data_IF_839481321203
#
_entry.id   IF_839481321203
#
_cell.length_a   1.000
_cell.length_b   1.000
_cell.length_c   1.000
_cell.angle_alpha   90.00
_cell.angle_beta   90.00
_cell.angle_gamma   90.00
#
_symmetry.space_group_name_H-M   'P 1'
#
loop_
_entity.id
_entity.type
_entity.pdbx_description
1 polymer ?
#
# COMPACT_ATOMS: atom_id res chain seq x y z
N UNK A 1 34.77 -35.67 7.24
CA UNK A 1 33.46 -35.26 7.93
C UNK A 1 33.59 -34.30 8.84
N UNK A 2 33.31 -33.03 9.05
CA UNK A 2 33.18 -31.78 9.63
C UNK A 2 32.18 -31.84 10.68
N UNK A 3 32.81 -32.20 11.77
CA UNK A 3 32.15 -32.00 13.09
C UNK A 3 31.42 -30.44 13.12
N UNK A 4 29.71 -30.11 13.25
CA UNK A 4 29.05 -29.29 13.30
C UNK A 4 29.09 -29.01 14.68
N UNK A 5 29.88 -27.96 15.35
CA UNK A 5 29.93 -27.10 16.66
C UNK A 5 28.69 -26.68 17.18
N UNK A 6 27.99 -26.84 17.35
CA UNK A 6 26.34 -26.57 18.24
C UNK A 6 26.85 -25.11 18.98
N UNK A 7 26.33 -24.31 18.34
CA UNK A 7 26.87 -23.12 19.08
C UNK A 7 25.39 -23.16 20.39
N UNK A 8 25.96 -22.16 20.93
CA UNK A 8 25.37 -22.11 22.62
C UNK A 8 23.80 -22.13 22.05
N UNK A 9 22.77 -22.90 22.75
CA UNK A 9 21.47 -23.10 22.81
C UNK A 9 21.08 -21.59 23.76
N UNK A 10 20.91 -20.80 23.60
CA UNK A 10 20.17 -19.73 24.33
C UNK A 10 18.75 -19.86 24.45
N UNK A 11 18.70 -20.16 26.11
CA UNK A 11 17.23 -20.64 26.21
C UNK A 11 16.88 -19.26 27.03
N UNK A 12 15.42 -19.09 25.60
CA UNK A 12 14.72 -18.11 25.67
C UNK A 12 14.07 -17.66 26.96
N UNK A 13 13.94 -18.82 28.13
CA UNK A 13 13.04 -18.28 29.30
C UNK A 13 13.98 -18.03 30.15
N UNK A 14 15.26 -17.00 29.84
CA UNK A 14 16.28 -16.22 31.01
C UNK A 14 16.16 -15.14 29.85
N UNK A 15 15.93 -14.77 29.32
CA UNK A 15 15.62 -13.14 28.65
C UNK A 15 14.73 -12.10 29.48
N UNK A 16 15.57 -11.20 30.24
CA UNK A 16 14.64 -10.44 30.59
C UNK A 16 13.44 -9.77 29.90
N UNK A 17 12.22 -9.59 30.55
CA UNK A 17 10.65 -9.56 30.05
C UNK A 17 10.80 -8.50 29.08
N UNK A 18 11.52 -7.32 29.43
CA UNK A 18 12.20 -6.23 28.77
C UNK A 18 12.72 -6.47 26.91
N UNK A 19 13.11 -7.62 27.08
CA UNK A 19 13.70 -8.48 25.23
C UNK A 19 12.33 -8.95 24.59
N UNK A 20 11.22 -9.42 25.61
CA UNK A 20 10.18 -10.03 24.86
C UNK A 20 9.62 -8.82 24.29
N UNK A 21 9.35 -7.56 25.16
CA UNK A 21 8.50 -6.62 24.69
C UNK A 21 8.69 -5.90 23.71
N UNK A 22 10.06 -6.15 22.96
CA UNK A 22 10.68 -5.31 21.48
C UNK A 22 9.82 -5.53 20.17
N UNK A 23 9.70 -6.75 20.47
CA UNK A 23 8.33 -7.45 18.99
C UNK A 23 7.02 -6.66 19.15
N UNK A 24 6.37 -6.97 20.71
CA UNK A 24 5.20 -6.12 20.51
C UNK A 24 5.22 -4.98 20.50
N UNK A 25 6.29 -3.91 21.08
CA UNK A 25 6.74 -2.80 20.79
C UNK A 25 6.43 -2.32 19.73
N UNK A 26 7.22 -3.12 18.41
CA UNK A 26 7.34 -2.38 17.13
C UNK A 26 5.85 -2.63 16.47
N UNK A 27 5.33 -3.73 16.92
CA UNK A 27 3.81 -3.94 16.38
C UNK A 27 2.83 -2.62 16.49
N UNK A 28 2.89 -2.75 18.30
CA UNK A 28 2.10 -1.40 18.50
C UNK A 28 2.91 -0.56 18.02
N UNK A 29 3.69 0.18 17.74
CA UNK A 29 3.76 1.25 16.78
C UNK A 29 3.30 1.57 16.10
N UNK A 30 2.90 0.37 14.90
CA UNK A 30 2.30 0.63 13.61
C UNK A 30 0.86 0.92 13.77
N UNK A 31 0.01 0.48 15.12
CA UNK A 31 -0.92 0.35 15.80
C UNK A 31 -1.90 -0.77 15.96
N UNK A 32 -1.96 -0.63 17.16
CA UNK A 32 -2.82 -1.70 17.19
C UNK A 32 -4.25 -2.10 18.19
N UNK A 33 -5.04 -2.51 18.51
CA UNK A 33 -6.15 -2.22 19.94
C UNK A 33 -5.23 -1.57 21.34
N UNK A 34 -4.47 -1.89 21.34
CA UNK A 34 -3.67 -1.91 22.41
C UNK A 34 -2.93 0.22 21.95
N UNK A 35 -2.42 0.31 21.01
CA UNK A 35 -2.15 1.78 20.39
C UNK A 35 -2.89 1.97 19.27
N UNK A 36 -4.31 2.77 19.24
CA UNK A 36 -4.59 3.07 18.14
C UNK A 36 -4.40 4.27 17.89
N UNK A 37 -3.37 5.33 18.52
CA UNK A 37 -3.01 6.27 17.77
C UNK A 37 -2.58 6.82 16.24
N UNK A 38 -1.87 5.90 16.15
CA UNK A 38 -1.60 5.63 14.70
C UNK A 38 -2.53 5.65 13.23
N UNK A 39 -3.30 4.81 13.92
CA UNK A 39 -4.68 4.70 13.09
C UNK A 39 -5.37 6.29 12.72
N UNK A 40 -5.57 6.06 11.80
CA UNK A 40 -6.34 7.68 11.16
C UNK A 40 -7.59 6.55 10.83
N UNK A 41 -9.12 7.62 10.99
CA UNK A 41 -10.36 6.60 10.85
C UNK A 41 -10.56 7.33 9.53
N UNK A 42 -11.35 6.39 8.15
CA UNK A 42 -11.66 7.16 7.50
C UNK A 42 -12.76 5.98 6.51
N UNK A 43 -13.70 6.16 5.50
CA UNK A 43 -15.06 6.00 4.98
C UNK A 43 -14.27 4.28 5.13
N UNK A 44 -15.37 3.32 5.39
CA UNK A 44 -15.31 1.97 5.34
C UNK A 44 -14.71 1.61 4.23
N UNK A 45 -15.27 1.98 2.93
CA UNK A 45 -14.75 1.41 1.78
C UNK A 45 -13.53 1.70 1.36
N UNK A 46 -13.24 2.88 1.32
CA UNK A 46 -12.13 3.32 1.68
C UNK A 46 -11.03 2.87 2.54
N UNK A 47 -11.06 2.72 3.43
CA UNK A 47 -10.74 1.60 4.73
C UNK A 47 -10.16 0.27 4.31
N UNK A 48 -11.39 -0.57 3.68
CA UNK A 48 -11.30 -1.72 3.18
C UNK A 48 -10.22 -2.28 1.47
N UNK A 49 -9.94 -0.71 0.78
CA UNK A 49 -9.73 -1.29 -0.70
C UNK A 49 -8.05 -0.82 0.11
N UNK A 50 -7.86 0.43 0.82
CA UNK A 50 -6.60 0.64 1.84
C UNK A 50 -5.80 -0.51 2.58
N UNK A 51 -6.73 -1.72 3.06
CA UNK A 51 -6.15 -2.68 3.58
C UNK A 51 -5.57 -3.48 2.67
N UNK A 52 -6.89 -4.15 1.35
CA UNK A 52 -6.17 -4.99 0.68
C UNK A 52 -4.94 -4.25 -0.37
N UNK A 53 -4.49 -3.32 -0.63
CA UNK A 53 -3.51 -2.85 -1.45
C UNK A 53 -2.25 -3.08 -0.18
N UNK A 54 -2.72 -2.49 1.12
CA UNK A 54 -1.30 -2.85 1.99
C UNK A 54 -0.69 -4.33 2.46
N UNK A 55 -1.94 -4.95 2.12
CA UNK A 55 -1.44 -6.56 1.95
C UNK A 55 -0.98 -7.08 0.79
N UNK A 56 -0.52 -5.92 -0.21
CA UNK A 56 -0.29 -6.82 -1.99
C UNK A 56 -1.78 -7.60 -2.33
N UNK A 57 -2.41 -7.54 -2.40
CA UNK A 57 -4.32 -8.07 -2.78
C UNK A 57 -4.89 -6.99 -3.50
N UNK A 58 -5.34 -7.69 -5.10
CA UNK A 58 -6.10 -7.14 -5.71
C UNK A 58 -7.54 -6.68 -5.21
N UNK A 59 -7.40 -4.54 -5.60
CA UNK A 59 -8.86 -4.17 -5.40
C UNK A 59 -9.67 -5.29 -5.51
N UNK A 60 -9.81 -5.84 -6.58
CA UNK A 60 -10.63 -6.17 -7.10
C UNK A 60 -10.60 -7.74 -7.80
N UNK A 61 -11.19 -8.56 -7.03
CA UNK A 61 -11.30 -9.80 -7.90
C UNK A 61 -11.75 -10.08 -9.48
N UNK A 62 -11.06 -11.32 -9.67
CA UNK A 62 -10.89 -10.95 -11.43
C UNK A 62 -12.41 -11.79 -11.61
N UNK A 63 -13.02 -12.62 -11.07
CA UNK A 63 -14.48 -12.55 -11.26
C UNK A 63 -15.32 -11.97 -10.80
N UNK A 64 -15.68 -10.82 -10.17
CA UNK A 64 -15.59 -9.93 -9.61
C UNK A 64 -15.98 -8.80 -10.79
N UNK A 65 -14.46 -8.52 -11.26
CA UNK A 65 -14.12 -7.50 -12.39
C UNK A 65 -14.56 -8.30 -14.03
N UNK A 66 -14.34 -9.70 -14.28
CA UNK A 66 -14.94 -9.63 -15.51
C UNK A 66 -16.79 -9.70 -15.47
N UNK A 67 -17.39 -9.09 -14.34
CA UNK A 67 -18.67 -8.96 -14.38
C UNK A 67 -18.94 -7.60 -14.35
N UNK A 68 -18.24 -6.55 -13.82
CA UNK A 68 -17.79 -5.44 -14.12
C UNK A 68 -17.54 -4.38 -15.42
N UNK A 69 -16.97 -5.26 -15.58
CA UNK A 69 -16.30 -5.30 -17.71
C UNK A 69 -17.48 -5.18 -18.35
N UNK A 70 -18.73 -5.80 -18.71
CA UNK A 70 -19.83 -5.82 -19.08
C UNK A 70 -20.11 -4.90 -19.69
N UNK A 71 -20.83 -4.53 -21.40
CA UNK A 71 -21.03 -3.17 -21.88
C UNK A 71 -22.48 -3.01 -20.82
N UNK A 72 -22.06 -3.08 -19.66
CA UNK A 72 -23.72 -2.15 -19.30
C UNK A 72 -23.68 -1.25 -18.00
N UNK A 73 -24.51 -0.36 -18.41
CA UNK A 73 -24.41 1.14 -17.52
C UNK A 73 -24.22 0.62 -16.34
N UNK A 74 -25.00 0.12 -15.54
CA UNK A 74 -25.11 -0.06 -14.20
C UNK A 74 -23.62 -0.21 -13.99
N UNK A 75 -23.29 -1.43 -14.42
CA UNK A 75 -21.61 -2.04 -14.42
C UNK A 75 -20.90 -1.40 -14.60
N UNK A 76 -20.45 -0.53 -15.91
CA UNK A 76 -19.87 -0.08 -16.31
C UNK A 76 -19.55 1.77 -15.16
N UNK A 77 -20.86 1.85 -14.66
CA UNK A 77 -20.53 2.94 -13.32
C UNK A 77 -20.14 2.45 -12.32
N UNK A 78 -20.11 0.89 -11.96
CA UNK A 78 -19.84 0.64 -10.84
C UNK A 78 -18.27 -0.02 -11.00
N UNK A 79 -18.06 0.07 -12.29
CA UNK A 79 -16.12 -0.05 -12.67
C UNK A 79 -15.22 0.89 -11.94
N UNK A 80 -16.36 2.37 -12.92
CA UNK A 80 -15.22 3.43 -12.57
C UNK A 80 -15.44 3.66 -11.41
N UNK A 81 -16.67 3.33 -10.46
CA UNK A 81 -16.47 3.93 -9.25
C UNK A 81 -15.46 3.51 -8.72
N UNK A 82 -15.41 2.03 -8.49
CA UNK A 82 -14.09 1.27 -7.95
C UNK A 82 -12.82 1.75 -8.04
N UNK A 83 -12.33 1.88 -9.99
CA UNK A 83 -11.30 2.53 -10.02
C UNK A 83 -10.87 4.05 -9.18
N UNK A 84 -12.07 4.92 -9.51
CA UNK A 84 -11.77 5.83 -8.79
C UNK A 84 -11.27 5.82 -7.42
N UNK A 85 -12.37 4.65 -6.60
CA UNK A 85 -11.75 4.41 -5.26
C UNK A 85 -10.12 4.22 -5.03
N UNK A 86 -10.01 3.06 -5.73
CA UNK A 86 -8.21 2.97 -5.35
C UNK A 86 -7.68 3.64 -5.92
N UNK A 87 -7.76 4.80 -6.93
CA UNK A 87 -6.91 5.97 -6.91
C UNK A 87 -6.98 7.01 -5.31
N UNK A 88 -8.10 7.26 -5.10
CA UNK A 88 -8.40 7.75 -4.06
C UNK A 88 -8.05 7.45 -2.80
N UNK A 89 -7.08 6.23 -2.66
CA UNK A 89 -6.44 5.29 -1.52
C UNK A 89 -4.96 6.67 -1.63
N UNK A 90 -4.40 7.10 -2.88
CA UNK A 90 -3.50 7.47 -2.73
C UNK A 90 -3.43 8.80 -2.40
N UNK A 91 -4.45 9.64 -2.91
CA UNK A 91 -4.97 10.97 -2.31
C UNK A 91 -4.77 10.91 -0.88
N UNK A 92 -5.65 9.87 -0.08
CA UNK A 92 -5.95 9.63 1.07
C UNK A 92 -4.35 10.03 2.07
N UNK A 93 -3.87 9.07 1.25
CA UNK A 93 -1.67 8.96 1.83
C UNK A 93 -1.32 9.82 1.98
N UNK A 94 -1.81 10.85 0.93
CA UNK A 94 -1.00 11.80 0.27
C UNK A 94 -1.45 13.03 1.19
N UNK A 95 -2.82 13.11 1.43
CA UNK A 95 -3.00 14.07 2.25
C UNK A 95 -2.31 14.62 3.55
N UNK A 96 -2.15 15.66 3.56
CA UNK A 96 -1.14 16.26 5.33
C UNK A 96 -0.78 15.58 6.41
N UNK A 97 -2.23 15.12 6.84
CA UNK A 97 -2.22 14.66 8.13
C UNK A 97 -2.48 13.09 8.09
N UNK A 98 -2.94 13.08 6.60
CA UNK A 98 -2.63 11.04 7.15
C UNK A 98 -0.58 10.84 6.83
N UNK A 99 -0.33 11.55 5.70
CA UNK A 99 1.33 11.42 5.71
C UNK A 99 2.19 12.09 7.07
N UNK A 100 1.62 13.05 7.66
CA UNK A 100 2.65 13.26 9.10
C UNK A 100 2.70 12.29 10.18
N UNK A 101 1.03 11.49 9.93
CA UNK A 101 0.63 10.24 10.64
C UNK A 101 1.69 9.08 10.74
N UNK A 102 1.77 8.76 9.27
CA UNK A 102 2.28 8.06 8.36
C UNK A 102 4.05 7.85 8.83
N UNK A 103 4.35 9.09 8.86
CA UNK A 103 6.19 9.57 8.75
C UNK A 103 6.39 9.39 10.57
N UNK A 104 5.42 9.92 11.52
CA UNK A 104 5.46 9.81 12.94
C UNK A 104 5.85 8.03 13.15
N UNK A 105 4.59 7.52 12.71
CA UNK A 105 4.81 5.74 12.68
C UNK A 105 5.76 5.47 12.49
N UNK A 106 6.61 5.74 10.73
CA UNK A 106 7.73 5.32 10.97
C UNK A 106 8.99 5.70 11.36
N UNK A 107 8.91 6.50 12.36
CA UNK A 107 9.98 7.37 13.06
C UNK A 107 9.94 6.47 14.05
N UNK A 108 8.72 6.27 14.92
CA UNK A 108 8.38 5.37 15.88
C UNK A 108 9.08 4.22 15.81
N UNK A 109 8.54 3.15 15.03
CA UNK A 109 9.32 2.25 14.45
C UNK A 109 10.57 2.09 14.13
N UNK A 110 11.00 3.18 13.55
CA UNK A 110 12.76 3.06 13.24
C UNK A 110 13.79 3.39 14.43
N UNK A 111 12.77 4.10 15.34
CA UNK A 111 13.43 3.82 16.79
C UNK A 111 13.33 2.51 17.82
N UNK A 112 12.45 1.62 17.59
CA UNK A 112 12.65 0.46 18.63
C UNK A 112 13.10 -0.08 17.70
N UNK A 113 13.42 -0.50 15.99
CA UNK A 113 14.91 -1.24 15.54
C UNK A 113 16.06 -0.67 15.69
N UNK A 114 16.37 0.80 16.25
CA UNK A 114 17.24 0.80 17.17
C UNK A 114 17.97 0.28 18.50
N UNK A 115 16.94 0.26 19.65
CA UNK A 115 16.63 -0.14 20.55
C UNK A 115 17.03 -1.98 19.89
N UNK A 116 16.29 -2.83 19.26
CA UNK A 116 16.80 -4.26 18.65
C UNK A 116 17.86 -4.35 18.23
N UNK A 117 18.69 -3.38 17.56
CA UNK A 117 20.37 -3.54 17.13
C UNK A 117 21.04 -3.21 18.25
N UNK A 118 21.04 -2.22 19.20
CA UNK A 118 21.72 -2.54 20.44
C UNK A 118 21.57 -3.44 21.11
N UNK A 119 20.33 -4.09 21.48
CA UNK A 119 20.19 -5.19 22.47
C UNK A 119 20.66 -6.55 21.60
N UNK A 120 20.19 -6.74 20.35
CA UNK A 120 21.68 -7.75 19.62
C UNK A 120 22.58 -7.63 19.88
N UNK A 121 23.12 -6.38 19.45
CA UNK A 121 24.96 -6.16 19.42
C UNK A 121 25.46 -6.57 21.11
N UNK A 122 24.58 -6.25 22.24
CA UNK A 122 25.41 -6.51 23.32
C UNK A 122 25.24 -8.13 23.70
N UNK A 123 24.49 -8.92 22.83
CA UNK A 123 24.48 -10.36 23.20
C UNK A 123 25.90 -11.13 22.36
N UNK A 124 25.49 -10.21 21.57
CA UNK A 124 26.46 -11.24 20.27
C UNK A 124 27.48 -10.49 19.35
N UNK A 125 27.82 -9.44 20.08
CA UNK A 125 28.73 -8.71 19.18
C UNK A 125 27.92 -7.50 18.49
N UNK A 126 29.41 -7.20 17.82
CA UNK A 126 28.97 -6.07 16.75
C UNK A 126 28.19 -6.55 15.28
N UNK A 127 27.46 -6.67 14.94
CA UNK A 127 26.64 -7.58 13.64
C UNK A 127 26.64 -6.66 12.23
N UNK A 128 27.06 -7.30 11.55
CA UNK A 128 26.92 -6.44 9.96
C UNK A 128 25.70 -6.56 9.50
N UNK A 129 24.69 -5.63 10.50
CA UNK A 129 23.43 -5.01 9.52
C UNK A 129 23.27 -4.03 10.66
N UNK A 130 22.01 -3.27 10.49
CA UNK A 130 21.14 -2.19 10.67
C UNK A 130 19.71 -2.13 10.54
N UNK A 131 19.69 -2.49 11.74
CA UNK A 131 17.80 -2.93 11.62
C UNK A 131 17.12 -1.24 10.74
N UNK A 132 17.39 -0.03 11.41
CA UNK A 132 16.76 0.81 11.22
C UNK A 132 16.68 1.21 10.18
N UNK A 133 17.99 1.34 9.12
CA UNK A 133 18.68 1.77 7.68
C UNK A 133 17.67 0.51 7.18
N UNK A 134 17.30 -0.97 7.44
CA UNK A 134 16.80 -1.96 6.46
C UNK A 134 15.18 -1.65 6.71
N UNK A 135 14.45 -1.20 7.65
CA UNK A 135 13.36 -0.54 7.81
C UNK A 135 13.04 0.29 7.02
N UNK A 136 13.48 1.78 6.93
CA UNK A 136 13.52 2.64 5.60
C UNK A 136 13.61 2.29 4.65
N UNK A 137 14.60 1.16 3.97
CA UNK A 137 14.68 0.78 3.05
C UNK A 137 13.49 -0.34 2.18
N UNK A 138 12.95 -0.78 3.06
CA UNK A 138 11.61 -1.79 3.28
C UNK A 138 10.43 -0.81 3.29
N UNK A 139 10.15 -0.09 3.83
CA UNK A 139 9.22 1.09 3.86
C UNK A 139 9.09 2.04 2.31
N UNK A 140 10.38 2.31 2.11
CA UNK A 140 10.82 3.10 0.56
C UNK A 140 10.37 2.14 -0.87
N UNK A 141 10.89 0.95 -0.28
CA UNK A 141 10.24 -0.14 -1.65
C UNK A 141 9.00 -0.56 -1.75
N UNK A 142 8.58 -0.78 -0.41
CA UNK A 142 7.32 -1.21 -0.34
C UNK A 142 5.51 -0.01 -1.31
N UNK A 143 6.46 1.30 -0.32
CA UNK A 143 5.39 2.24 -0.99
C UNK A 143 5.47 2.66 -2.39
N UNK A 144 6.92 2.78 -3.11
CA UNK A 144 6.69 2.90 -4.32
C UNK A 144 6.51 1.73 -5.23
N UNK A 145 6.71 0.75 -4.58
CA UNK A 145 6.31 -0.46 -5.59
C UNK A 145 5.07 -0.88 -5.42
N UNK A 146 3.96 -0.70 -4.70
CA UNK A 146 3.03 -0.19 -4.26
C UNK A 146 2.36 0.59 -5.13
N UNK A 147 3.01 1.88 -5.61
CA UNK A 147 2.10 3.06 -6.14
C UNK A 147 2.21 2.66 -7.83
N UNK A 148 3.77 1.90 -7.99
CA UNK A 148 3.70 1.65 -9.58
C UNK A 148 2.83 0.07 -9.85
N UNK A 149 2.41 -0.75 -8.92
CA UNK A 149 1.84 -1.58 -9.03
C UNK A 149 0.23 -1.19 -9.31
N UNK A 150 -0.14 -0.40 -8.29
CA UNK A 150 -1.61 0.21 -8.42
C UNK A 150 -1.79 0.81 -10.03
N UNK A 151 -0.84 1.65 -10.41
CA UNK A 151 -0.98 2.36 -11.26
C UNK A 151 -1.00 1.41 -12.83
N UNK A 152 -0.28 0.53 -12.66
CA UNK A 152 -0.33 -0.48 -13.66
C UNK A 152 -1.38 -1.14 -13.77
N UNK A 153 -1.91 -1.86 -12.50
CA UNK A 153 -3.28 -2.75 -12.09
C UNK A 153 -4.52 -1.69 -12.78
N UNK A 154 -4.52 -0.47 -12.49
CA UNK A 154 -5.68 0.39 -12.64
C UNK A 154 -5.44 1.02 -14.43
N UNK A 155 -4.66 1.11 -14.94
CA UNK A 155 -4.12 1.39 -16.09
C UNK A 155 -4.76 -0.31 -17.04
N UNK A 156 -4.07 -1.11 -16.56
CA UNK A 156 -4.81 -2.57 -17.36
C UNK A 156 -6.47 -2.71 -17.26
N UNK A 157 -6.79 -2.04 -16.15
CA UNK A 157 -8.64 -2.52 -15.99
C UNK A 157 -8.91 -1.28 -17.06
N UNK A 158 -8.56 -0.07 -17.31
CA UNK A 158 -9.03 0.83 -17.87
C UNK A 158 -8.73 0.82 -19.40
N UNK A 159 -8.03 -0.09 -19.86
CA UNK A 159 -7.65 -1.11 -21.18
C UNK A 159 -8.88 -2.05 -21.49
N UNK A 160 -9.21 -2.95 -20.33
CA UNK A 160 -10.14 -3.51 -20.91
C UNK A 160 -11.11 -3.12 -20.52
N UNK A 161 -11.87 -2.00 -20.32
CA UNK A 161 -13.34 -1.07 -20.16
C UNK A 161 -13.06 -0.80 -21.83
N UNK A 162 -12.17 0.46 -22.00
CA UNK A 162 -11.89 0.75 -23.12
C UNK A 162 -12.36 -0.26 -24.52
N UNK A 163 -11.35 -1.59 -24.32
CA UNK A 163 -12.22 -2.17 -25.35
C UNK A 163 -13.39 -2.77 -25.34
N UNK A 164 -14.05 -2.95 -24.15
CA UNK A 164 -15.51 -3.19 -24.06
C UNK A 164 -16.17 -1.85 -24.97
N UNK A 165 -15.89 -1.00 -24.33
CA UNK A 165 -16.92 0.50 -25.13
C UNK A 165 -16.47 0.56 -26.06
N UNK A 166 -15.53 1.00 -26.53
CA UNK A 166 -15.19 0.71 -28.15
C UNK A 166 -15.93 -0.46 -29.24
N UNK A 167 -16.13 -1.32 -28.92
CA UNK A 167 -17.04 -2.34 -29.36
C UNK A 167 -18.43 -2.25 -29.76
N UNK A 168 -18.86 -1.73 -28.34
CA UNK A 168 -20.40 -0.75 -28.49
C UNK A 168 -20.31 -0.05 -29.01
N UNK A 169 -19.58 1.51 -29.17
CA UNK A 169 -19.47 2.30 -30.19
C UNK A 169 -19.24 2.01 -31.60
N UNK A 170 -18.27 1.29 -32.14
CA UNK A 170 -18.53 0.78 -33.21
C UNK A 170 -19.51 -0.53 -33.78
N UNK A 171 -20.33 -1.16 -32.76
CA UNK A 171 -21.40 -1.82 -33.64
C UNK A 171 -22.96 -0.77 -33.33
N UNK A 172 -23.00 0.49 -33.14
CA UNK A 172 -24.20 0.91 -32.70
C UNK A 172 -23.84 1.77 -33.89
N UNK A 173 -24.71 2.19 -34.27
CA UNK A 173 -25.31 3.71 -35.21
C UNK A 173 -24.86 4.97 -34.47
N UNK A 174 -24.45 5.43 -35.75
CA UNK A 174 -23.59 6.89 -34.73
C UNK A 174 -25.15 7.63 -34.51
N UNK A 175 -24.70 8.41 -33.42
CA UNK A 175 -25.97 9.62 -32.92
C UNK A 175 -27.53 8.51 -32.41
N UNK A 176 -27.25 7.23 -32.18
CA UNK A 176 -27.98 6.20 -31.33
C UNK A 176 -27.63 6.30 -29.84
N UNK A 177 -28.35 5.69 -28.52
CA UNK A 177 -28.24 5.94 -27.32
C UNK A 177 -27.16 5.34 -27.14
N UNK A 178 -27.00 3.50 -27.64
CA UNK A 178 -25.53 3.59 -27.53
C UNK A 178 -24.15 3.33 -27.85
N UNK A 179 -24.53 4.29 -28.82
CA UNK A 179 -23.49 5.15 -29.40
C UNK A 179 -22.89 6.07 -28.53
N UNK A 180 -24.00 6.93 -28.07
CA UNK A 180 -23.23 8.65 -27.01
C UNK A 180 -23.19 7.75 -25.64
N UNK A 181 -23.90 6.60 -24.99
CA UNK A 181 -23.21 5.89 -23.96
C UNK A 181 -21.71 5.37 -23.82
N UNK A 182 -21.81 5.13 -24.95
CA UNK A 182 -20.11 4.22 -24.86
C UNK A 182 -19.22 5.54 -25.27
N UNK A 183 -19.34 6.31 -25.91
CA UNK A 183 -18.93 7.58 -25.82
C UNK A 183 -18.65 8.41 -24.81
N UNK A 184 -19.88 8.55 -23.94
CA UNK A 184 -19.34 8.33 -22.45
C UNK A 184 -18.14 7.79 -21.65
N UNK A 185 -18.90 6.58 -21.48
CA UNK A 185 -17.50 5.97 -21.15
C UNK A 185 -15.99 6.08 -21.60
N UNK A 186 -15.92 5.92 -22.51
CA UNK A 186 -14.65 6.34 -23.24
C UNK A 186 -13.92 7.56 -22.66
N UNK A 187 -15.20 8.62 -22.98
CA UNK A 187 -14.62 9.67 -22.70
C UNK A 187 -14.13 9.76 -20.68
N UNK A 188 -14.15 8.82 -19.67
CA UNK A 188 -14.64 9.07 -18.44
C UNK A 188 -13.65 8.16 -18.42
N UNK A 189 -13.07 7.30 -18.79
CA UNK A 189 -12.07 6.09 -18.97
C UNK A 189 -10.45 6.84 -18.97
N UNK A 190 -10.70 7.99 -20.19
CA UNK A 190 -9.53 8.47 -20.42
C UNK A 190 -9.06 9.39 -19.65
N UNK A 191 -10.04 10.01 -19.06
CA UNK A 191 -9.73 10.96 -18.12
C UNK A 191 -9.22 10.33 -16.56
N UNK A 192 -10.03 9.52 -16.63
CA UNK A 192 -9.65 8.52 -15.91
C UNK A 192 -8.31 7.71 -14.94
N UNK A 193 -7.45 7.56 -16.45
CA UNK A 193 -6.18 7.58 -17.12
C UNK A 193 -5.34 8.77 -16.66
N UNK A 194 -5.57 9.81 -17.01
CA UNK A 194 -4.53 11.01 -16.49
C UNK A 194 -4.74 11.05 -14.87
N UNK A 195 -5.84 10.87 -14.31
CA UNK A 195 -5.84 10.98 -13.17
C UNK A 195 -4.89 9.67 -12.69
N UNK A 196 -5.17 8.36 -13.11
CA UNK A 196 -3.80 7.62 -12.47
C UNK A 196 -2.09 8.09 -12.45
N UNK A 197 -1.59 8.70 -13.74
CA UNK A 197 -1.11 9.18 -13.89
C UNK A 197 0.20 10.37 -12.58
N UNK A 198 -1.07 11.15 -12.21
CA UNK A 198 -1.14 12.27 -11.45
C UNK A 198 -1.30 12.21 -10.05
N UNK A 199 -2.47 11.11 -9.50
CA UNK A 199 -2.88 10.89 -8.46
C UNK A 199 -2.44 9.57 -7.47
N UNK A 200 -2.20 8.49 -7.92
CA UNK A 200 -1.83 6.95 -8.02
C UNK A 200 -0.30 7.03 -8.06
N UNK A 201 0.30 7.98 -7.07
CA UNK A 201 1.84 8.61 -6.78
C UNK A 201 1.77 8.61 -5.83
N UNK A 202 3.43 8.26 -4.94
CA UNK A 202 3.57 8.61 -3.60
C UNK A 202 5.14 8.73 -3.55
N UNK A 203 5.14 10.41 -2.61
CA UNK A 203 6.43 10.15 -2.66
C UNK A 203 7.43 9.75 -1.30
N UNK A 204 7.79 8.85 -1.76
CA UNK A 204 8.41 7.51 -0.37
C UNK A 204 10.05 8.67 -0.18
N UNK A 205 10.56 9.66 -0.65
CA UNK A 205 11.29 10.63 0.07
C UNK A 205 11.53 10.93 1.24
N UNK A 206 10.48 11.60 1.80
CA UNK A 206 9.78 11.90 2.88
C UNK A 206 10.46 11.22 3.84
N UNK A 207 10.56 9.38 3.63
CA UNK A 207 11.36 8.46 4.71
C UNK A 207 12.67 8.47 4.52
N UNK A 208 13.20 9.07 4.14
CA UNK A 208 14.95 9.79 3.71
C UNK A 208 15.39 10.76 5.32
N UNK A 209 14.59 11.79 4.77
CA UNK A 209 15.10 13.30 5.92
C UNK A 209 14.51 13.02 7.32
N UNK A 210 14.11 11.54 7.96
CA UNK A 210 13.53 11.88 9.36
C UNK A 210 14.53 10.80 10.08
N UNK A 211 16.37 10.80 9.34
CA UNK A 211 17.07 10.31 9.81
C UNK A 211 17.92 10.58 11.07
N UNK A 212 17.93 12.22 10.83
CA UNK A 212 18.91 13.05 12.16
C UNK A 212 17.87 14.11 13.17
N UNK A 213 18.54 13.55 14.07
CA UNK A 213 18.81 14.18 15.42
C UNK A 213 18.52 12.44 16.68
N UNK A 214 19.86 12.16 16.68
CA UNK A 214 20.06 11.12 17.57
C UNK A 214 21.66 11.46 18.33
N UNK A 215 21.83 12.56 18.57
CA UNK A 215 22.93 13.01 19.56
C UNK A 215 22.94 12.64 21.07
#
# INVERSE_FOLDING_TARGET
MRTIQNGPVVNLQYLPVERLLVGSSIFNKLGSTVNPMPLVNTETHLNSMKGRLFAGSQPIGDDVWRSLRLPDEDMGDIAINELRMVISVFEYLNAEFVNRHLLTTHGGVQYEFGIFQTAVNKVYGQRDFNAPRLWRNFMQNFMSRMAQWVSTWVNTRIDELLVTWRQVQNAAASGSNAHNIATTYITQLEQLREQVRIRAVFDASAFIYMGGTGS
#
